data_IF_975077157610
#
_entry.id   IF_975077157610
#
_cell.length_a   1.000
_cell.length_b   1.000
_cell.length_c   1.000
_cell.angle_alpha   90.00
_cell.angle_beta   90.00
_cell.angle_gamma   90.00
#
_symmetry.space_group_name_H-M   'P 1'
#
loop_
_entity.id
_entity.type
_entity.pdbx_description
1 polymer ?
#
# COMPACT_ATOMS: atom_id res chain seq x y z
N UNK A 1 16.46 -5.74 81.49
CA UNK A 1 16.92 -5.64 80.15
C UNK A 1 16.41 -6.81 79.08
N UNK A 2 14.84 -6.61 78.32
CA UNK A 2 14.81 -7.11 77.18
C UNK A 2 13.37 -6.13 77.05
N UNK A 3 13.68 -5.93 75.62
CA UNK A 3 12.45 -4.74 74.65
C UNK A 3 13.11 -4.58 73.91
N UNK A 4 14.35 -5.12 73.31
CA UNK A 4 14.34 -4.56 71.48
C UNK A 4 14.46 -5.78 70.53
N UNK A 5 14.26 -6.91 70.74
CA UNK A 5 13.92 -8.13 70.00
C UNK A 5 12.88 -8.79 68.92
N UNK A 6 11.67 -7.62 69.03
CA UNK A 6 10.37 -7.97 68.63
C UNK A 6 9.93 -7.10 67.36
N UNK A 7 10.57 -5.74 67.60
CA UNK A 7 10.44 -5.12 66.24
C UNK A 7 11.14 -5.54 64.81
N UNK A 8 12.00 -6.39 65.06
CA UNK A 8 12.61 -7.30 63.70
C UNK A 8 11.68 -7.91 63.27
N UNK A 9 11.13 -8.80 63.82
CA UNK A 9 10.69 -9.61 63.38
C UNK A 9 9.48 -10.01 62.21
N UNK A 10 8.58 -8.54 63.02
CA UNK A 10 7.40 -8.52 62.09
C UNK A 10 7.49 -7.53 60.91
N UNK A 11 8.76 -7.01 61.07
CA UNK A 11 9.07 -5.90 59.55
C UNK A 11 10.14 -7.15 58.68
N UNK A 12 10.43 -7.86 58.78
CA UNK A 12 11.04 -9.45 58.00
C UNK A 12 10.06 -10.38 57.48
N UNK A 13 8.97 -10.64 57.92
CA UNK A 13 7.87 -11.17 57.39
C UNK A 13 6.15 -10.41 56.83
N UNK A 14 6.67 -8.73 55.95
CA UNK A 14 5.20 -8.70 55.50
C UNK A 14 4.58 -9.64 54.79
N UNK A 15 3.37 -9.91 54.80
CA UNK A 15 2.91 -10.66 53.86
C UNK A 15 2.87 -9.77 51.87
N UNK A 16 2.43 -9.05 52.22
CA UNK A 16 3.08 -7.82 51.00
C UNK A 16 4.84 -8.63 50.21
N UNK A 17 5.53 -8.22 51.30
CA UNK A 17 6.92 -8.52 50.98
C UNK A 17 7.03 -10.28 50.07
N UNK A 18 6.52 -11.07 51.07
CA UNK A 18 6.49 -12.51 50.68
C UNK A 18 5.97 -12.51 49.39
N UNK A 19 4.95 -12.21 48.93
CA UNK A 19 3.94 -12.22 47.96
C UNK A 19 4.91 -11.81 46.54
N UNK A 20 5.50 -10.39 47.01
CA UNK A 20 6.77 -9.81 45.76
C UNK A 20 8.46 -10.77 45.57
N UNK A 21 8.74 -11.92 46.25
CA UNK A 21 8.96 -12.41 46.39
C UNK A 21 8.58 -13.74 45.58
N UNK A 22 7.48 -14.03 46.16
CA UNK A 22 6.63 -15.11 45.09
C UNK A 22 6.45 -14.69 43.80
N UNK A 23 5.91 -13.12 43.42
CA UNK A 23 5.91 -13.59 42.19
C UNK A 23 7.36 -13.14 40.99
N UNK A 24 8.36 -12.54 42.34
CA UNK A 24 9.52 -12.72 41.41
C UNK A 24 10.38 -14.24 40.85
N UNK A 25 10.16 -15.27 42.25
CA UNK A 25 10.67 -16.21 41.82
C UNK A 25 9.80 -16.82 40.67
N UNK A 26 8.43 -16.46 40.25
CA UNK A 26 7.98 -16.76 39.47
C UNK A 26 8.29 -16.61 38.16
N UNK A 27 8.50 -15.29 37.72
CA UNK A 27 9.75 -14.85 36.92
C UNK A 27 10.65 -15.46 36.50
N UNK A 28 11.65 -15.40 37.56
CA UNK A 28 12.79 -16.05 37.36
C UNK A 28 12.80 -17.49 37.01
N UNK A 29 11.63 -18.46 37.64
CA UNK A 29 11.30 -19.79 36.96
C UNK A 29 10.76 -19.54 35.22
N UNK A 30 9.69 -18.59 34.89
CA UNK A 30 10.00 -18.57 33.10
C UNK A 30 11.32 -18.10 32.47
N UNK A 31 12.13 -17.24 33.07
CA UNK A 31 13.51 -17.08 32.24
C UNK A 31 14.25 -18.15 32.47
N UNK A 32 14.24 -18.95 33.25
CA UNK A 32 15.07 -20.43 33.56
C UNK A 32 14.85 -21.26 32.20
N UNK A 33 13.03 -21.72 32.48
CA UNK A 33 12.70 -22.42 31.19
C UNK A 33 13.18 -21.48 30.05
N UNK A 34 12.92 -20.19 29.69
CA UNK A 34 13.12 -20.01 28.63
C UNK A 34 14.50 -20.35 27.90
N UNK A 35 15.21 -19.53 28.80
CA UNK A 35 17.08 -19.88 28.89
C UNK A 35 17.11 -21.38 28.49
N UNK A 36 16.54 -22.56 29.37
CA UNK A 36 17.08 -23.77 28.90
C UNK A 36 16.58 -24.27 27.66
N UNK A 37 15.43 -23.86 27.28
CA UNK A 37 15.01 -23.91 25.29
C UNK A 37 15.89 -23.65 24.94
N UNK A 38 16.84 -22.29 24.98
CA UNK A 38 16.95 -21.53 23.64
C UNK A 38 18.86 -22.00 24.02
N UNK A 39 19.32 -22.08 24.85
CA UNK A 39 20.91 -22.41 25.37
C UNK A 39 21.05 -23.83 25.85
N UNK A 40 20.30 -24.68 26.28
CA UNK A 40 20.56 -25.80 26.62
C UNK A 40 20.57 -26.24 27.94
N UNK A 41 21.53 -27.23 28.24
CA UNK A 41 21.78 -27.30 29.96
C UNK A 41 23.28 -26.50 30.53
N UNK A 42 23.37 -25.62 29.54
CA UNK A 42 24.77 -24.48 30.21
C UNK A 42 24.45 -23.03 30.27
N UNK A 43 23.44 -22.87 30.74
CA UNK A 43 23.30 -21.32 30.86
C UNK A 43 24.15 -20.91 31.72
N UNK A 44 24.95 -19.43 31.12
CA UNK A 44 26.06 -18.83 32.41
C UNK A 44 25.16 -18.57 33.47
N UNK A 45 26.17 -18.51 34.52
CA UNK A 45 25.35 -18.07 35.51
C UNK A 45 25.60 -16.34 35.36
N UNK A 46 25.11 -15.66 36.38
CA UNK A 46 24.77 -14.14 36.29
C UNK A 46 24.17 -13.49 37.50
N UNK A 47 24.42 -12.52 37.63
CA UNK A 47 23.94 -12.10 38.59
C UNK A 47 22.54 -11.80 38.70
N UNK A 48 21.18 -12.22 39.43
CA UNK A 48 19.64 -12.35 39.87
C UNK A 48 19.20 -10.45 40.55
N UNK A 49 19.49 -10.13 39.52
CA UNK A 49 18.72 -9.00 40.84
C UNK A 49 17.58 -8.62 39.37
N UNK A 50 16.44 -7.33 39.92
CA UNK A 50 15.40 -6.74 39.26
C UNK A 50 15.78 -6.09 37.63
N UNK A 51 17.17 -5.71 38.25
CA UNK A 51 17.33 -5.16 36.59
C UNK A 51 17.98 -5.97 35.47
N UNK A 52 18.78 -7.14 35.89
CA UNK A 52 18.68 -8.28 34.85
C UNK A 52 17.30 -9.04 34.76
N UNK A 53 16.15 -9.23 35.81
CA UNK A 53 15.04 -10.10 35.32
C UNK A 53 14.35 -9.52 34.46
N UNK A 54 13.91 -7.83 34.48
CA UNK A 54 13.34 -7.12 33.49
C UNK A 54 13.62 -7.03 32.17
N UNK A 55 15.63 -6.51 31.69
CA UNK A 55 15.39 -7.30 30.13
C UNK A 55 15.41 -8.51 30.01
N UNK A 56 15.39 -9.70 30.46
CA UNK A 56 14.97 -11.29 30.41
C UNK A 56 14.10 -11.61 30.27
N UNK A 57 12.93 -11.17 30.56
CA UNK A 57 11.41 -11.20 30.42
C UNK A 57 11.47 -10.41 29.13
N UNK A 58 11.88 -9.33 29.05
CA UNK A 58 11.46 -8.65 27.96
C UNK A 58 11.84 -9.58 26.66
N UNK A 59 12.96 -9.98 26.55
CA UNK A 59 13.80 -10.82 25.63
C UNK A 59 13.11 -11.95 25.60
N UNK A 60 12.24 -12.75 26.56
CA UNK A 60 12.04 -14.04 26.44
C UNK A 60 11.01 -13.27 25.80
N UNK A 61 9.68 -12.47 26.00
CA UNK A 61 8.27 -11.86 25.10
C UNK A 61 8.55 -11.45 24.13
N UNK A 62 9.82 -10.85 23.59
CA UNK A 62 10.19 -10.96 22.53
C UNK A 62 10.15 -11.88 20.74
N UNK A 63 10.88 -12.80 22.02
CA UNK A 63 11.47 -14.26 21.38
C UNK A 63 10.42 -15.05 20.94
N UNK A 64 9.36 -15.25 22.08
CA UNK A 64 8.35 -16.27 21.99
C UNK A 64 7.09 -15.57 21.04
N UNK A 65 7.14 -14.18 20.92
CA UNK A 65 6.38 -13.37 20.01
C UNK A 65 7.26 -13.62 18.00
N UNK A 66 8.29 -13.50 18.25
CA UNK A 66 9.25 -13.59 16.91
C UNK A 66 8.81 -15.45 16.56
N UNK A 67 8.53 -15.97 17.44
CA UNK A 67 8.36 -17.61 17.49
C UNK A 67 7.40 -18.00 16.49
N UNK A 68 6.16 -17.06 17.46
CA UNK A 68 5.02 -17.26 17.12
C UNK A 68 4.40 -16.73 15.43
N UNK A 69 5.24 -15.43 15.04
CA UNK A 69 5.54 -14.92 13.84
C UNK A 69 5.92 -15.52 12.42
N UNK A 70 6.89 -16.53 13.35
CA UNK A 70 7.62 -17.62 12.42
C UNK A 70 6.52 -18.76 11.88
N UNK A 71 6.30 -19.16 12.77
CA UNK A 71 4.97 -20.42 12.75
C UNK A 71 3.90 -19.93 11.94
N UNK A 72 3.62 -18.84 11.95
CA UNK A 72 2.34 -18.30 11.05
C UNK A 72 2.72 -17.96 9.80
N UNK A 73 3.79 -17.69 9.68
CA UNK A 73 4.36 -17.84 7.87
C UNK A 73 5.04 -18.79 7.48
N UNK A 74 5.22 -19.82 8.26
CA UNK A 74 5.67 -21.59 7.21
C UNK A 74 4.37 -21.97 7.28
N UNK A 75 3.16 -21.77 8.32
CA UNK A 75 2.17 -22.19 8.13
C UNK A 75 0.84 -21.78 6.57
N UNK A 76 1.25 -20.54 6.60
CA UNK A 76 0.68 -19.77 5.39
C UNK A 76 1.42 -20.39 3.90
N UNK A 77 2.78 -20.19 4.19
CA UNK A 77 3.56 -20.87 3.10
C UNK A 77 3.54 -22.31 2.78
N UNK A 78 2.97 -23.16 3.85
CA UNK A 78 2.69 -24.64 3.63
C UNK A 78 0.86 -24.42 3.15
N UNK A 79 0.65 -23.44 3.41
CA UNK A 79 -1.03 -23.65 2.88
C UNK A 79 -1.01 -22.98 1.52
N UNK A 80 -0.14 -22.38 1.32
CA UNK A 80 0.04 -21.64 -0.41
C UNK A 80 0.86 -22.59 -1.19
N UNK A 81 1.61 -23.53 -0.57
CA UNK A 81 2.56 -24.75 -1.69
C UNK A 81 1.48 -25.92 -1.87
N UNK A 82 0.43 -26.23 -0.60
CA UNK A 82 -0.92 -27.45 -0.99
C UNK A 82 -1.62 -26.96 -1.80
N UNK A 83 -2.01 -25.44 -1.65
CA UNK A 83 -3.14 -25.21 -2.92
C UNK A 83 -2.40 -25.07 -4.57
N UNK A 84 -1.23 -25.11 -4.37
CA UNK A 84 -0.77 -24.56 -5.95
C UNK A 84 -0.36 -25.88 -5.82
N UNK A 85 -0.27 -27.23 -5.35
CA UNK A 85 0.10 -28.98 -5.68
C UNK A 85 -1.03 -29.40 -6.26
N UNK A 86 -2.28 -28.99 -5.47
CA UNK A 86 -3.26 -29.51 -6.42
C UNK A 86 -4.02 -29.00 -7.86
N UNK A 87 -3.09 -28.00 -7.74
CA UNK A 87 -3.81 -27.26 -9.40
C UNK A 87 -2.90 -27.48 -10.33
N UNK A 88 -1.94 -28.13 -10.59
CA UNK A 88 -0.82 -28.38 -11.11
C UNK A 88 -1.20 -29.21 -12.27
N UNK A 89 -2.17 -30.52 -11.44
CA UNK A 89 -2.73 -31.31 -12.66
C UNK A 89 -3.63 -30.92 -14.30
N UNK A 90 -4.07 -30.27 -14.15
CA UNK A 90 -4.78 -29.34 -14.98
C UNK A 90 -3.89 -28.61 -15.79
N UNK A 91 -3.38 -27.67 -15.05
CA UNK A 91 -2.89 -26.52 -15.74
C UNK A 91 -1.41 -26.98 -16.64
N UNK A 92 -0.42 -27.91 -16.12
CA UNK A 92 0.50 -28.65 -16.88
C UNK A 92 0.44 -28.72 -18.08
N UNK A 93 -0.60 -29.49 -18.05
CA UNK A 93 -1.00 -29.87 -19.90
C UNK A 93 -1.19 -28.72 -20.64
N UNK A 94 -2.15 -27.60 -20.87
CA UNK A 94 -2.46 -26.64 -20.91
C UNK A 94 -1.13 -25.81 -21.30
N UNK A 95 -0.06 -25.46 -20.20
CA UNK A 95 0.91 -24.90 -20.40
C UNK A 95 2.08 -25.63 -21.00
N UNK A 96 2.20 -27.00 -21.56
CA UNK A 96 3.36 -27.86 -22.17
C UNK A 96 2.79 -27.59 -23.18
N UNK A 97 1.91 -27.80 -24.26
CA UNK A 97 1.00 -27.37 -25.20
C UNK A 97 1.35 -25.82 -25.85
N UNK A 98 1.34 -24.88 -24.66
CA UNK A 98 1.74 -23.61 -24.82
C UNK A 98 2.84 -23.19 -25.67
N UNK A 99 4.08 -24.21 -24.70
CA UNK A 99 5.23 -24.23 -24.73
C UNK A 99 5.70 -25.01 -26.16
N UNK A 100 5.34 -25.98 -26.43
CA UNK A 100 5.51 -26.97 -27.39
C UNK A 100 4.71 -26.56 -28.99
N UNK A 101 4.31 -25.27 -29.01
CA UNK A 101 3.61 -24.34 -29.88
C UNK A 101 4.32 -23.21 -30.12
N UNK A 102 5.29 -22.61 -29.29
CA UNK A 102 5.94 -21.16 -29.23
C UNK A 102 6.56 -21.45 -30.40
N UNK A 103 7.12 -20.12 -31.58
CA UNK A 103 7.70 -20.19 -32.23
C UNK A 103 9.26 -19.13 -31.30
N UNK A 104 10.31 -19.08 -32.02
CA UNK A 104 11.47 -18.20 -30.83
C UNK A 104 11.44 -17.01 -30.47
N UNK A 105 10.52 -16.58 -31.80
CA UNK A 105 10.27 -15.37 -31.77
C UNK A 105 9.30 -14.54 -29.98
N UNK A 106 8.48 -16.01 -30.57
CA UNK A 106 6.95 -16.37 -29.04
C UNK A 106 8.26 -16.34 -27.62
N UNK A 107 9.21 -17.36 -27.54
CA UNK A 107 9.83 -17.43 -26.51
C UNK A 107 10.47 -16.41 -26.12
N UNK A 108 11.16 -15.32 -26.75
CA UNK A 108 12.10 -14.21 -26.88
C UNK A 108 11.14 -12.93 -25.95
N UNK A 109 10.01 -13.18 -26.75
CA UNK A 109 8.80 -12.02 -26.16
C UNK A 109 8.11 -12.47 -24.75
N UNK A 110 8.22 -13.73 -24.21
CA UNK A 110 7.87 -14.13 -23.12
C UNK A 110 8.99 -14.11 -21.93
N UNK A 111 10.27 -14.11 -22.66
CA UNK A 111 11.42 -13.75 -21.60
C UNK A 111 11.75 -12.56 -21.32
N UNK A 112 11.43 -11.28 -22.48
CA UNK A 112 11.26 -10.04 -22.32
C UNK A 112 10.25 -9.62 -21.21
N UNK A 113 9.15 -10.19 -21.67
CA UNK A 113 7.90 -9.92 -21.05
C UNK A 113 7.92 -10.18 -19.10
N UNK A 114 8.44 -11.22 -19.10
CA UNK A 114 8.78 -11.98 -17.74
C UNK A 114 10.23 -11.00 -16.43
N UNK A 115 11.14 -10.79 -17.69
CA UNK A 115 11.80 -9.83 -17.40
C UNK A 115 11.25 -8.37 -16.98
N UNK A 116 10.38 -7.93 -17.66
CA UNK A 116 10.08 -6.48 -17.90
C UNK A 116 8.55 -6.96 -16.09
N UNK A 117 8.34 -7.84 -16.17
CA UNK A 117 7.28 -8.44 -14.68
C UNK A 117 8.52 -8.19 -13.21
N UNK A 118 9.69 -8.53 -13.85
CA UNK A 118 10.73 -8.65 -12.58
C UNK A 118 10.90 -7.21 -12.07
N UNK A 119 11.33 -6.21 -13.08
CA UNK A 119 11.93 -5.08 -13.49
C UNK A 119 11.19 -3.81 -13.12
N UNK A 120 9.99 -4.25 -13.23
CA UNK A 120 8.33 -3.23 -13.07
C UNK A 120 8.24 -3.85 -11.68
N UNK A 121 8.37 -4.75 -11.04
CA UNK A 121 8.44 -5.53 -9.37
C UNK A 121 6.03 -5.57 -9.81
N UNK A 122 5.99 -5.72 -11.20
CA UNK A 122 4.34 -6.53 -11.10
C UNK A 122 4.18 -7.57 -11.27
N UNK A 123 2.60 -8.00 -10.67
CA UNK A 123 2.54 -9.72 -10.93
C UNK A 123 1.76 -9.91 -12.12
N UNK A 124 1.07 -9.04 -12.32
CA UNK A 124 0.30 -9.34 -13.62
C UNK A 124 0.37 -8.10 -14.57
N UNK A 125 -0.02 -8.27 -16.05
CA UNK A 125 0.41 -7.71 -17.05
C UNK A 125 -0.59 -6.25 -16.94
N UNK A 126 -1.26 -6.02 -16.44
CA UNK A 126 -2.30 -4.70 -16.35
C UNK A 126 -1.23 -3.86 -15.24
N UNK A 127 -0.97 -4.46 -13.92
CA UNK A 127 0.07 -3.56 -13.12
C UNK A 127 1.54 -3.49 -14.14
N UNK A 128 1.97 -4.49 -14.56
CA UNK A 128 2.99 -3.95 -15.25
C UNK A 128 3.01 -2.59 -16.74
N UNK A 129 1.69 -2.94 -17.14
CA UNK A 129 0.95 -1.51 -17.81
C UNK A 129 1.05 -0.20 -17.12
N UNK A 130 0.63 -0.26 -16.02
CA UNK A 130 0.44 1.14 -15.13
C UNK A 130 1.95 1.27 -14.71
N UNK A 131 2.78 0.27 -14.46
CA UNK A 131 4.17 0.89 -14.08
C UNK A 131 5.26 1.45 -15.08
N UNK A 132 4.64 1.08 -15.91
CA UNK A 132 5.59 1.27 -17.31
C UNK A 132 5.10 2.70 -17.76
N UNK A 133 3.30 2.87 -18.16
CA UNK A 133 3.29 4.39 -17.90
C UNK A 133 3.73 5.34 -17.04
N UNK A 134 3.75 5.06 -15.99
CA UNK A 134 4.13 5.71 -14.75
C UNK A 134 5.69 6.12 -14.79
N UNK A 135 6.40 4.73 -14.94
CA UNK A 135 8.20 5.09 -15.54
C UNK A 135 8.23 5.97 -16.58
N UNK A 136 7.49 5.87 -17.44
CA UNK A 136 7.44 6.73 -18.54
C UNK A 136 7.53 7.91 -18.63
N UNK A 137 5.94 8.26 -17.48
CA UNK A 137 6.04 9.91 -16.96
C UNK A 137 6.98 10.37 -16.48
N UNK A 138 7.58 9.74 -15.84
CA UNK A 138 8.91 10.11 -14.50
C UNK A 138 10.07 10.30 -15.19
N UNK A 139 10.43 9.58 -16.70
CA UNK A 139 11.19 9.63 -17.46
C UNK A 139 11.03 11.13 -18.12
N UNK A 140 10.16 11.12 -18.50
CA UNK A 140 9.46 12.66 -19.54
C UNK A 140 9.81 13.69 -18.95
N UNK A 141 9.10 13.54 -17.69
CA UNK A 141 9.73 14.92 -16.44
C UNK A 141 10.31 15.43 -15.79
N UNK A 142 11.60 13.94 -15.88
CA UNK A 142 13.22 14.18 -15.65
C UNK A 142 13.56 14.55 -16.77
N UNK A 143 13.13 14.54 -17.79
CA UNK A 143 13.57 14.99 -18.90
C UNK A 143 13.59 16.40 -19.05
N UNK A 144 12.31 16.93 -19.09
CA UNK A 144 11.90 18.28 -19.30
C UNK A 144 12.67 19.09 -17.94
N UNK A 145 12.78 18.69 -16.59
CA UNK A 145 13.32 19.52 -15.44
C UNK A 145 14.85 19.60 -15.95
N UNK A 146 15.83 18.54 -16.19
CA UNK A 146 16.52 18.71 -16.99
C UNK A 146 16.84 20.31 -18.05
N UNK A 147 16.39 19.77 -19.11
CA UNK A 147 16.54 20.89 -19.92
C UNK A 147 16.08 22.49 -19.51
N UNK A 148 14.85 22.52 -18.87
CA UNK A 148 14.81 23.68 -17.61
C UNK A 148 15.42 24.28 -16.82
N UNK A 149 16.37 23.44 -16.04
CA UNK A 149 17.77 23.77 -15.25
C UNK A 149 18.68 24.18 -16.09
N UNK A 150 19.09 23.33 -17.60
CA UNK A 150 20.34 23.75 -18.49
C UNK A 150 19.94 25.25 -18.88
N UNK A 151 18.56 25.46 -19.40
CA UNK A 151 18.40 27.55 -19.67
C UNK A 151 18.61 28.19 -18.44
N UNK A 152 17.96 27.81 -17.44
CA UNK A 152 18.22 28.50 -16.39
C UNK A 152 19.84 28.79 -15.92
N UNK A 153 20.33 27.78 -15.57
CA UNK A 153 21.91 27.72 -15.66
C UNK A 153 22.58 28.46 -16.84
N UNK A 154 22.43 28.63 -18.39
CA UNK A 154 22.72 29.46 -19.26
C UNK A 154 22.55 30.79 -18.75
N UNK A 155 21.27 31.10 -18.54
CA UNK A 155 20.39 32.50 -18.28
C UNK A 155 21.48 33.06 -16.93
N UNK A 156 22.17 32.12 -16.17
CA UNK A 156 22.44 32.79 -14.84
C UNK A 156 23.96 32.72 -15.05
N UNK A 157 24.51 32.11 -15.91
CA UNK A 157 26.25 32.44 -16.27
C UNK A 157 26.45 33.61 -17.40
N UNK A 158 25.56 33.44 -18.12
CA UNK A 158 25.38 35.26 -19.23
C UNK A 158 25.14 36.23 -18.36
N UNK A 159 24.55 35.88 -17.19
CA UNK A 159 24.50 37.29 -16.17
C UNK A 159 25.27 37.54 -15.40
N UNK A 160 25.57 36.25 -15.01
CA UNK A 160 27.02 36.66 -14.29
C UNK A 160 28.43 36.74 -14.82
N UNK A 161 28.69 36.62 -15.94
CA UNK A 161 29.63 37.12 -16.75
C UNK A 161 28.94 38.78 -17.57
N UNK A 162 28.05 38.87 -17.45
CA UNK A 162 27.31 40.61 -17.55
C UNK A 162 27.81 41.41 -16.33
N UNK A 163 27.65 40.52 -15.02
CA UNK A 163 27.89 41.25 -14.03
C UNK A 163 29.87 41.91 -13.80
N UNK A 164 30.33 40.89 -14.09
CA UNK A 164 31.47 40.86 -14.11
C UNK A 164 32.29 41.77 -14.96
N UNK A 165 31.80 42.14 -16.16
CA UNK A 165 31.83 43.07 -16.98
C UNK A 165 31.86 44.81 -16.74
N UNK A 166 30.32 44.21 -16.20
CA UNK A 166 30.23 45.69 -15.45
C UNK A 166 30.77 45.96 -14.17
N UNK A 167 31.25 45.14 -13.45
CA UNK A 167 32.16 45.26 -12.43
C UNK A 167 33.52 45.73 -12.80
N UNK A 168 34.36 44.90 -13.85
CA UNK A 168 35.31 45.42 -14.63
C UNK A 168 35.48 47.18 -15.30
N UNK A 169 34.46 47.45 -15.97
CA UNK A 169 34.07 48.87 -16.03
C UNK A 169 34.23 50.09 -15.03
N UNK A 170 33.56 49.56 -13.96
CA UNK A 170 33.25 50.60 -13.08
C UNK A 170 34.50 50.55 -12.42
N UNK A 171 35.26 49.69 -12.34
CA UNK A 171 36.70 49.52 -11.54
C UNK A 171 37.64 49.83 -12.49
N UNK A 172 37.58 50.43 -13.55
CA UNK A 172 38.13 51.04 -14.65
C UNK A 172 38.63 52.87 -14.26
N UNK A 173 39.43 53.06 -14.16
CA UNK A 173 39.29 55.07 -13.82
C UNK A 173 38.54 55.47 -14.74
N UNK A 174 38.12 55.02 -15.74
CA UNK A 174 37.77 56.20 -16.83
C UNK A 174 36.61 56.13 -16.19
N UNK A 175 35.69 55.49 -15.85
CA UNK A 175 34.18 54.83 -14.90
C UNK A 175 33.95 56.64 -14.84
N UNK A 176 32.90 57.29 -15.87
CA UNK A 176 32.45 58.78 -15.54
C UNK A 176 30.33 57.75 -15.78
N UNK A 177 29.83 58.49 -14.32
CA UNK A 177 28.45 58.13 -14.16
C UNK A 177 27.70 58.99 -15.69
N UNK A 178 26.41 58.21 -16.06
CA UNK A 178 25.66 58.88 -16.90
C UNK A 178 25.26 59.73 -16.36
N UNK A 179 24.98 60.91 -17.36
CA UNK A 179 24.72 62.26 -16.73
C UNK A 179 23.13 62.21 -16.14
N UNK A 180 22.19 61.55 -16.43
CA UNK A 180 20.83 61.38 -16.56
C UNK A 180 20.66 60.17 -15.46
N UNK A 181 21.51 59.21 -15.21
CA UNK A 181 21.12 58.34 -14.07
C UNK A 181 20.25 58.36 -13.22
N UNK A 182 19.97 59.65 -12.31
CA UNK A 182 19.17 60.09 -11.46
C UNK A 182 17.65 60.01 -11.84
N UNK A 183 17.38 60.58 -13.22
CA UNK A 183 15.96 60.80 -13.97
C UNK A 183 15.60 59.63 -14.20
N UNK A 184 16.98 58.43 -14.85
CA UNK A 184 16.33 57.02 -15.70
C UNK A 184 16.10 56.44 -14.00
N UNK A 185 16.72 56.63 -13.26
CA UNK A 185 15.96 55.53 -11.80
C UNK A 185 15.02 55.50 -11.25
N UNK A 186 14.25 57.20 -11.33
CA UNK A 186 13.09 57.74 -11.24
C UNK A 186 11.49 57.23 -12.24
N UNK A 187 12.45 57.47 -13.03
CA UNK A 187 11.47 56.56 -13.87
C UNK A 187 11.05 54.81 -13.80
N UNK A 188 12.73 54.43 -13.96
CA UNK A 188 12.51 52.26 -13.54
C UNK A 188 11.81 52.57 -12.37
N UNK A 189 12.00 53.28 -11.42
CA UNK A 189 11.34 52.99 -9.78
C UNK A 189 9.77 53.06 -10.08
N UNK A 190 9.03 54.29 -11.33
CA UNK A 190 7.58 54.24 -11.51
C UNK A 190 7.20 53.14 -11.81
N UNK A 191 8.06 52.80 -13.76
CA UNK A 191 7.84 51.39 -14.33
C UNK A 191 7.63 50.55 -13.11
N UNK A 192 8.56 50.04 -12.29
CA UNK A 192 8.52 48.89 -11.49
C UNK A 192 7.23 48.94 -10.91
N UNK A 193 6.85 49.88 -9.83
CA UNK A 193 5.42 50.08 -8.99
C UNK A 193 4.11 50.19 -10.20
N UNK A 194 4.26 50.44 -11.25
CA UNK A 194 3.37 50.37 -12.62
C UNK A 194 3.25 49.05 -12.15
N UNK A 195 4.15 48.46 -13.18
CA UNK A 195 4.43 46.84 -13.23
C UNK A 195 4.02 45.64 -11.92
N UNK A 196 4.02 46.31 -10.67
CA UNK A 196 3.45 45.52 -9.49
C UNK A 196 2.20 45.45 -9.14
N UNK A 197 1.56 46.65 -9.51
CA UNK A 197 0.05 47.27 -9.46
C UNK A 197 -0.34 46.55 -10.77
N UNK A 198 0.05 45.94 -12.25
CA UNK A 198 -0.81 45.47 -12.57
C UNK A 198 -0.22 43.88 -12.82
N UNK A 199 0.38 43.46 -11.65
CA UNK A 199 0.94 41.99 -11.37
C UNK A 199 -0.26 41.58 -10.13
N UNK A 200 -0.92 42.96 -9.10
CA UNK A 200 -2.09 42.46 -8.33
C UNK A 200 -3.12 42.46 -9.34
N UNK A 201 -3.21 43.57 -10.22
CA UNK A 201 -4.46 43.26 -10.84
C UNK A 201 -4.85 41.97 -11.60
N UNK A 202 -3.73 41.80 -12.24
CA UNK A 202 -4.13 40.27 -12.90
C UNK A 202 -4.43 39.10 -11.83
N UNK A 203 -3.48 38.98 -10.32
CA UNK A 203 -4.04 38.40 -9.23
C UNK A 203 -5.21 38.43 -8.96
N UNK A 204 -6.30 39.56 -8.64
CA UNK A 204 -7.36 39.59 -8.38
C UNK A 204 -7.98 39.03 -9.44
N UNK A 205 -8.23 39.47 -10.74
CA UNK A 205 -8.33 38.18 -12.04
C UNK A 205 -8.61 37.21 -11.91
N UNK A 206 -7.19 37.06 -11.63
CA UNK A 206 -7.61 34.99 -11.78
C UNK A 206 -7.90 34.08 -10.61
N UNK A 207 -7.81 34.53 -9.45
CA UNK A 207 -9.01 34.85 -8.55
C UNK A 207 -10.46 35.00 -8.63
N UNK A 208 -11.06 36.10 -8.95
CA UNK A 208 -11.93 36.50 -9.43
C UNK A 208 -12.74 35.31 -10.59
N UNK A 209 -11.87 34.82 -11.48
CA UNK A 209 -12.01 33.93 -12.47
C UNK A 209 -12.15 32.66 -11.53
N UNK A 210 -11.25 32.32 -10.70
CA UNK A 210 -11.31 30.96 -10.26
C UNK A 210 -12.89 31.00 -9.01
N UNK A 211 -13.25 32.32 -9.00
CA UNK A 211 -14.42 32.08 -8.00
C UNK A 211 -15.52 32.18 -8.78
N UNK A 212 -15.78 32.76 -10.24
CA UNK A 212 -16.55 32.60 -11.11
C UNK A 212 -16.83 31.14 -11.78
N UNK A 213 -15.64 30.87 -12.37
CA UNK A 213 -15.90 29.18 -12.41
C UNK A 213 -15.58 28.83 -11.09
N UNK A 214 -16.44 28.04 -10.68
CA UNK A 214 -16.37 26.87 -9.66
C UNK A 214 -15.45 26.04 -9.48
N UNK A 215 -14.61 25.51 -8.62
CA UNK A 215 -13.73 25.03 -8.56
C UNK A 215 -13.04 23.96 -9.76
N UNK A 216 -12.07 24.58 -10.21
CA UNK A 216 -11.59 23.96 -11.80
C UNK A 216 -12.13 22.15 -11.40
N UNK A 217 -13.03 21.67 -11.90
CA UNK A 217 -13.56 19.82 -12.12
C UNK A 217 -11.86 19.59 -12.44
N UNK A 218 -10.96 19.14 -11.63
CA UNK A 218 -9.56 18.87 -11.29
C UNK A 218 -9.48 17.78 -11.95
N UNK A 219 -8.65 17.32 -12.94
CA UNK A 219 -8.56 15.77 -14.16
C UNK A 219 -9.06 15.02 -12.26
N UNK A 220 -8.40 14.99 -11.20
CA UNK A 220 -8.51 14.64 -10.10
C UNK A 220 -10.20 14.02 -9.70
N UNK A 221 -11.03 14.95 -9.69
CA UNK A 221 -12.46 15.01 -9.53
C UNK A 221 -13.05 14.68 -10.42
N UNK A 222 -12.76 14.68 -11.94
CA UNK A 222 -13.23 14.16 -12.90
C UNK A 222 -13.26 12.51 -12.78
N UNK A 223 -11.88 12.14 -12.23
CA UNK A 223 -11.90 10.82 -12.08
C UNK A 223 -12.11 9.60 -11.06
N UNK A 224 -12.57 10.52 -9.90
CA UNK A 224 -13.43 10.29 -8.64
C UNK A 224 -14.81 10.07 -9.20
N UNK A 225 -15.34 11.38 -10.06
CA UNK A 225 -16.60 10.93 -10.30
C UNK A 225 -16.63 9.84 -11.73
N UNK A 226 -15.66 9.03 -12.69
CA UNK A 226 -16.04 8.38 -13.12
C UNK A 226 -16.02 6.90 -12.19
N UNK A 227 -14.90 7.27 -11.41
CA UNK A 227 -15.09 5.89 -10.30
C UNK A 227 -16.22 5.60 -9.79
N UNK A 228 -16.81 6.32 -9.09
CA UNK A 228 -18.34 6.70 -8.82
C UNK A 228 -19.49 6.08 -9.90
N UNK A 229 -18.92 6.18 -11.28
CA UNK A 229 -19.93 5.92 -12.58
C UNK A 229 -19.85 4.55 -12.59
N UNK A 230 -19.01 4.06 -12.71
CA UNK A 230 -18.15 2.58 -12.59
C UNK A 230 -18.84 1.88 -11.28
N UNK A 231 -18.65 2.63 -10.43
CA UNK A 231 -19.59 1.45 -9.61
C UNK A 231 -21.17 1.42 -9.27
N UNK A 232 -21.92 2.63 -10.05
CA UNK A 232 -23.27 3.01 -10.24
C UNK A 232 -23.31 1.70 -11.49
N UNK A 233 -22.42 1.37 -12.25
CA UNK A 233 -22.68 0.49 -13.82
C UNK A 233 -22.80 -0.63 -13.48
N UNK A 234 -21.86 -0.78 -12.16
CA UNK A 234 -21.45 -2.64 -11.50
C UNK A 234 -22.71 -2.86 -10.81
N UNK A 235 -23.28 -1.94 -9.84
CA UNK A 235 -24.79 -1.67 -9.27
C UNK A 235 -26.22 -2.31 -10.44
N UNK A 236 -25.64 -1.10 -11.32
CA UNK A 236 -27.30 -1.69 -11.97
C UNK A 236 -27.25 -2.95 -13.15
N UNK A 237 -25.39 -3.73 -13.38
CA UNK A 237 -25.50 -4.85 -14.07
C UNK A 237 -26.18 -6.40 -12.80
N UNK A 238 -25.75 -5.79 -12.10
CA UNK A 238 -25.88 -6.65 -10.34
C UNK A 238 -27.91 -6.64 -10.83
N UNK A 239 -28.45 -5.62 -10.09
CA UNK A 239 -29.67 -5.20 -10.39
C UNK A 239 -30.65 -5.55 -11.33
N UNK A 240 -30.21 -5.42 -12.93
CA UNK A 240 -30.56 -6.01 -14.49
C UNK A 240 -30.30 -7.35 -14.11
N UNK A 241 -29.11 -8.38 -13.50
CA UNK A 241 -29.17 -9.77 -13.77
C UNK A 241 -30.10 -10.23 -12.91
N UNK A 242 -30.40 -9.34 -11.43
CA UNK A 242 -31.41 -10.04 -10.80
C UNK A 242 -32.88 -10.11 -11.34
N UNK A 243 -32.99 -8.77 -12.04
CA UNK A 243 -34.39 -8.38 -12.71
C UNK A 243 -34.55 -9.74 -13.99
N UNK A 244 -33.77 -9.98 -14.45
CA UNK A 244 -33.49 -10.97 -15.59
C UNK A 244 -34.10 -12.30 -14.85
N UNK A 245 -33.47 -13.04 -13.94
CA UNK A 245 -33.87 -13.70 -13.26
C UNK A 245 -35.36 -13.99 -12.91
N UNK A 246 -36.08 -13.09 -12.69
CA UNK A 246 -37.93 -12.80 -12.30
C UNK A 246 -38.36 -12.56 -13.23
N UNK A 247 -37.67 -12.10 -14.51
CA UNK A 247 -38.47 -11.63 -15.93
C UNK A 247 -39.91 -13.06 -16.40
N UNK A 248 -39.62 -14.52 -16.15
CA UNK A 248 -39.89 -15.24 -16.21
C UNK A 248 -41.45 -15.49 -15.38
N UNK A 249 -41.25 -14.88 -14.50
CA UNK A 249 -42.38 -14.85 -13.40
C UNK A 249 -43.71 -13.66 -13.74
N UNK A 250 -45.05 -14.37 -13.77
CA UNK A 250 -46.59 -13.12 -14.14
C UNK A 250 -46.15 -12.35 -13.36
N UNK A 251 -46.30 -10.98 -13.75
CA UNK A 251 -46.21 -9.40 -12.67
C UNK A 251 -47.33 -9.86 -11.73
N UNK A 252 -48.63 -11.19 -11.73
CA UNK A 252 -49.46 -11.00 -10.66
C UNK A 252 -48.91 -12.08 -9.74
N UNK A 253 -48.96 -11.81 -8.41
CA UNK A 253 -48.22 -12.47 -6.76
C UNK A 253 -49.00 -14.08 -6.96
N UNK A 254 -50.11 -13.80 -7.12
CA UNK A 254 -50.94 -15.24 -7.01
C UNK A 254 -50.63 -16.32 -8.28
N UNK A 255 -50.23 -15.48 -9.83
CA UNK A 255 -50.20 -16.28 -10.85
C UNK A 255 -48.52 -16.92 -10.66
N UNK A 256 -47.42 -16.44 -9.90
CA UNK A 256 -46.42 -16.41 -9.54
C UNK A 256 -46.22 -17.64 -8.60
N UNK A 257 -46.91 -17.67 -7.46
CA UNK A 257 -47.00 -18.50 -6.62
C UNK A 257 -47.21 -19.96 -7.34
N UNK A 258 -48.47 -19.83 -8.06
CA UNK A 258 -48.79 -21.20 -8.41
C UNK A 258 -47.73 -21.22 -9.66
N UNK A 259 -46.88 -20.69 -10.24
CA UNK A 259 -46.06 -21.49 -11.18
C UNK A 259 -44.66 -21.71 -10.49
N UNK A 260 -44.61 -20.99 -9.08
CA UNK A 260 -43.16 -21.76 -8.87
C UNK A 260 -43.84 -23.40 -7.67
N UNK A 261 -44.70 -23.22 -7.82
CA UNK A 261 -45.50 -24.53 -6.73
C UNK A 261 -46.17 -25.63 -7.59
N UNK A 262 -46.07 -25.58 -9.13
CA UNK A 262 -45.79 -26.08 -10.07
C UNK A 262 -44.33 -26.39 -10.28
N UNK A 263 -43.23 -25.88 -10.54
CA UNK A 263 -42.05 -26.20 -11.01
C UNK A 263 -41.60 -27.00 -9.61
N UNK A 264 -41.71 -27.09 -8.16
CA UNK A 264 -41.53 -27.43 -7.05
C UNK A 264 -41.91 -29.19 -6.92
N UNK A 265 -43.48 -28.96 -7.62
CA UNK A 265 -43.66 -30.45 -7.58
C UNK A 265 -43.26 -31.81 -8.51
N UNK A 266 -43.06 -30.41 -9.91
CA UNK A 266 -41.82 -31.02 -10.81
C UNK A 266 -40.68 -31.78 -10.50
N UNK A 267 -40.12 -30.69 -9.53
CA UNK A 267 -38.62 -31.15 -9.50
C UNK A 267 -38.69 -32.18 -8.46
N UNK A 268 -39.54 -32.14 -7.24
CA UNK A 268 -39.93 -33.94 -6.66
C UNK A 268 -40.47 -34.96 -7.21
N UNK A 269 -41.07 -34.59 -8.52
CA UNK A 269 -41.57 -36.46 -8.83
C UNK A 269 -39.85 -36.25 -10.07
N UNK A 270 -39.26 -35.46 -10.64
CA UNK A 270 -37.85 -36.13 -10.85
C UNK A 270 -36.66 -36.53 -9.84
N UNK A 271 -37.20 -35.56 -8.79
CA UNK A 271 -36.29 -35.94 -8.11
C UNK A 271 -36.39 -37.60 -7.34
N UNK A 272 -37.67 -38.45 -7.16
CA UNK A 272 -38.09 -39.60 -6.99
C UNK A 272 -37.87 -40.79 -7.93
N UNK A 273 -37.90 -40.03 -9.18
CA UNK A 273 -37.65 -40.72 -10.28
C UNK A 273 -36.37 -41.29 -9.85
N UNK A 274 -35.19 -39.93 -10.11
CA UNK A 274 -34.00 -40.30 -9.82
C UNK A 274 -33.58 -41.16 -9.35
N UNK A 275 -34.35 -41.19 -7.70
CA UNK A 275 -33.79 -42.24 -6.50
C UNK A 275 -34.63 -43.49 -6.70
N UNK A 276 -35.36 -43.22 -7.46
CA UNK A 276 -35.56 -44.99 -7.66
C UNK A 276 -34.84 -45.70 -9.14
N UNK A 277 -34.67 -44.76 -10.19
CA UNK A 277 -33.63 -45.36 -11.07
C UNK A 277 -32.41 -45.46 -10.06
N UNK A 278 -31.90 -44.75 -9.19
CA UNK A 278 -30.24 -44.98 -8.46
C UNK A 278 -30.42 -46.34 -7.84
N UNK A 279 -31.42 -46.89 -6.77
CA UNK A 279 -32.38 -47.95 -6.49
C UNK A 279 -32.49 -49.04 -7.36
N UNK A 280 -32.90 -49.17 -8.54
CA UNK A 280 -32.74 -50.15 -9.28
C UNK A 280 -31.43 -50.05 -10.22
N UNK A 281 -30.12 -49.84 -9.70
CA UNK A 281 -29.00 -49.97 -10.46
C UNK A 281 -28.07 -50.20 -8.96
N UNK A 282 -28.49 -50.15 -7.62
CA UNK A 282 -27.75 -50.22 -6.83
C UNK A 282 -27.98 -52.21 -6.50
N UNK A 283 -29.60 -52.40 -6.91
CA UNK A 283 -30.26 -53.41 -6.48
C UNK A 283 -29.84 -55.23 -7.89
N UNK A 284 -28.79 -54.18 -8.68
CA UNK A 284 -29.04 -54.90 -10.22
C UNK A 284 -26.53 -54.90 -9.70
N UNK A 285 -26.33 -54.34 -9.09
CA UNK A 285 -25.20 -54.37 -8.89
C UNK A 285 -24.61 -55.10 -8.13
#
# INVERSE_FOLDING_TARGET
MEGTSEWTASSLFSPSKARAQQAQAKDWALVDDWLARKTGNKASSFERNEETLQPLLYLANLNERADEQRLLIEQVEKASLKSLHGRKDCQYQGYQMILAHLTDNGETSLEALAESFVLLDATNPSETAGNLSNLSIRHYEAREQLTRTEVQLDAIRREHDRLASVMKAIKCNDFSAAPNLPEDTVEWARSAKHLKAKIGEYEERLNAFRATTGPLTTCEDISEQTESLLKDQSRLDVLTTQMKAFQSLPPDRTAAMAKLEYARDELRKLTKQRDQLFEGLVDRG
#
